data_IF_214788962301
#
_entry.id   IF_214788962301
#
_cell.length_a   1.000
_cell.length_b   1.000
_cell.length_c   1.000
_cell.angle_alpha   90.00
_cell.angle_beta   90.00
_cell.angle_gamma   90.00
#
_symmetry.space_group_name_H-M   'P 1'
#
loop_
_entity.id
_entity.type
_entity.pdbx_description
1 polymer ?
#
# COMPACT_ATOMS: atom_id res chain seq x y z
N UNK A 1 20.87 -5.14 13.39
CA UNK A 1 20.49 -3.53 13.69
C UNK A 1 19.81 -2.82 12.33
N UNK A 2 20.80 -2.85 10.86
CA UNK A 2 20.27 -2.74 9.92
C UNK A 2 19.36 -3.08 9.23
N UNK A 3 18.85 -4.25 9.34
CA UNK A 3 17.50 -4.84 9.07
C UNK A 3 16.10 -3.92 9.67
N UNK A 4 16.46 -3.89 11.28
CA UNK A 4 15.15 -3.05 11.63
C UNK A 4 14.64 -1.93 11.26
N UNK A 5 16.45 -0.88 11.42
CA UNK A 5 16.61 0.85 10.59
C UNK A 5 15.81 0.39 9.37
N UNK A 6 16.28 -0.49 8.32
CA UNK A 6 15.46 -0.43 6.95
C UNK A 6 13.99 -0.26 7.10
N UNK A 7 13.38 -1.33 8.26
CA UNK A 7 12.06 -1.63 8.38
C UNK A 7 11.49 -0.64 8.90
N UNK A 8 12.03 0.35 9.61
CA UNK A 8 11.51 1.37 10.38
C UNK A 8 11.54 2.67 9.70
N UNK A 9 12.56 3.05 8.95
CA UNK A 9 12.71 4.36 8.26
C UNK A 9 12.67 4.10 7.13
N UNK A 10 12.44 3.03 6.09
CA UNK A 10 12.35 2.71 4.58
C UNK A 10 10.86 3.12 4.86
N UNK A 11 9.83 2.86 5.86
CA UNK A 11 8.98 3.30 5.84
C UNK A 11 8.68 4.69 6.80
N UNK A 12 9.43 5.30 7.34
CA UNK A 12 9.41 6.83 8.03
C UNK A 12 8.00 7.59 7.46
N UNK A 13 8.03 7.64 6.26
CA UNK A 13 6.85 8.71 6.21
C UNK A 13 5.58 8.38 6.17
N UNK A 14 5.56 7.28 5.83
CA UNK A 14 3.94 6.15 5.94
C UNK A 14 3.67 6.58 7.59
N UNK A 15 4.76 6.02 8.77
CA UNK A 15 4.69 6.04 10.28
C UNK A 15 4.37 7.07 10.76
N UNK A 16 4.99 8.65 10.02
CA UNK A 16 4.50 9.77 10.59
C UNK A 16 3.20 10.22 10.36
N UNK A 17 2.86 10.42 8.88
CA UNK A 17 1.86 10.38 8.59
C UNK A 17 0.71 10.04 9.31
N UNK A 18 0.67 8.34 9.43
CA UNK A 18 -0.21 8.34 9.89
C UNK A 18 -0.37 8.12 11.45
N UNK A 19 0.95 8.31 12.15
CA UNK A 19 0.45 9.06 13.87
C UNK A 19 0.07 10.29 13.97
N UNK A 20 0.49 11.13 12.97
CA UNK A 20 -0.20 12.79 13.28
C UNK A 20 -2.03 12.41 12.60
N UNK A 21 -1.79 11.50 11.92
CA UNK A 21 -3.29 11.85 11.70
C UNK A 21 -3.92 10.63 12.51
N UNK A 22 -3.09 9.78 13.35
CA UNK A 22 -3.62 9.13 14.47
C UNK A 22 -4.18 10.52 15.13
N UNK A 23 -2.96 10.92 15.43
CA UNK A 23 -3.20 12.04 16.78
C UNK A 23 -4.92 12.81 16.71
N UNK A 24 -4.68 13.37 15.21
CA UNK A 24 -5.60 13.96 15.35
C UNK A 24 -7.43 13.47 15.30
N UNK A 25 -7.47 12.01 15.37
CA UNK A 25 -8.42 11.16 15.11
C UNK A 25 -9.03 10.71 13.75
N UNK A 26 -8.33 10.99 13.26
CA UNK A 26 -8.74 10.01 11.85
C UNK A 26 -8.36 9.37 11.34
N UNK A 27 -9.17 8.09 12.01
CA UNK A 27 -8.76 6.84 12.22
C UNK A 27 -9.10 6.14 10.61
N UNK A 28 -9.77 7.01 9.74
CA UNK A 28 -10.35 6.11 8.79
C UNK A 28 -9.47 6.66 7.65
N UNK A 29 -8.56 8.00 7.37
CA UNK A 29 -7.16 8.03 7.06
C UNK A 29 -6.10 6.87 7.33
N UNK A 30 -5.79 6.53 8.01
CA UNK A 30 -5.36 6.17 9.06
C UNK A 30 -4.81 4.68 8.11
N UNK A 31 -6.83 4.44 8.25
CA UNK A 31 -6.87 2.84 8.05
C UNK A 31 -6.54 2.66 6.38
N UNK A 32 -7.43 3.25 5.49
CA UNK A 32 -7.34 3.59 3.99
C UNK A 32 -6.17 3.78 3.53
N UNK A 33 -5.26 4.61 3.96
CA UNK A 33 -3.37 4.52 4.17
C UNK A 33 -3.00 3.19 3.87
N UNK A 34 -3.13 2.60 4.86
CA UNK A 34 -2.42 1.73 5.07
C UNK A 34 -2.55 0.09 4.09
N UNK A 35 -3.80 0.32 3.82
CA UNK A 35 -4.70 -0.70 2.55
C UNK A 35 -4.26 0.22 1.67
N UNK A 36 -3.74 1.14 1.15
CA UNK A 36 -3.71 2.12 -0.15
C UNK A 36 -2.08 2.17 -0.26
N UNK A 37 -1.57 1.96 0.72
CA UNK A 37 -0.03 1.58 0.66
C UNK A 37 0.38 0.69 0.23
N UNK A 38 0.38 -0.73 0.63
CA UNK A 38 0.06 -1.91 -0.09
C UNK A 38 -0.83 -2.04 -1.32
N UNK A 39 -1.63 -1.35 -1.82
CA UNK A 39 -2.35 -1.81 -3.04
C UNK A 39 -1.18 -0.88 -3.75
N UNK A 40 -0.51 0.35 -3.82
CA UNK A 40 0.24 1.29 -4.26
C UNK A 40 1.59 0.52 -4.87
N UNK A 41 2.28 -0.22 -3.88
CA UNK A 41 3.26 -0.89 -4.06
C UNK A 41 2.93 -2.47 -4.89
N UNK A 42 1.77 -3.21 -5.00
CA UNK A 42 1.61 -4.02 -5.29
C UNK A 42 0.80 -4.21 -6.70
N UNK A 43 0.14 -3.26 -7.44
CA UNK A 43 -0.78 -2.68 -8.33
C UNK A 43 0.59 -1.18 -9.10
N UNK A 44 0.34 -0.40 -8.44
CA UNK A 44 1.03 1.07 -9.13
C UNK A 44 2.44 0.64 -9.69
N UNK A 45 3.42 0.48 -8.35
CA UNK A 45 4.99 0.43 -8.69
C UNK A 45 4.95 -0.71 -9.18
N UNK A 46 4.44 -2.09 -8.92
CA UNK A 46 4.71 -3.39 -9.57
C UNK A 46 4.52 -3.41 -11.09
N UNK A 47 2.99 -2.56 -11.43
CA UNK A 47 2.89 -2.42 -12.72
C UNK A 47 3.66 -0.99 -13.68
N UNK A 48 3.84 -0.27 -12.68
CA UNK A 48 5.08 0.77 -13.35
C UNK A 48 6.56 0.07 -13.75
N UNK A 49 7.13 -1.04 -13.22
CA UNK A 49 8.40 -1.69 -13.24
C UNK A 49 7.97 -2.32 -14.39
N UNK A 50 7.03 -3.57 -14.30
CA UNK A 50 6.86 -4.13 -15.28
C UNK A 50 6.61 -3.51 -16.78
N UNK A 51 5.79 -1.99 -16.62
CA UNK A 51 5.53 -1.80 -18.01
C UNK A 51 7.23 -0.71 -18.69
N UNK A 52 7.68 -0.23 -17.69
CA UNK A 52 9.01 0.15 -18.02
C UNK A 52 9.92 -0.35 -18.14
N UNK A 53 10.08 -1.59 -17.69
CA UNK A 53 11.60 -2.57 -17.60
C UNK A 53 11.11 -3.58 -18.76
N UNK A 54 9.61 -3.55 -19.23
CA UNK A 54 9.29 -4.07 -20.57
C UNK A 54 9.22 -3.43 -22.00
N UNK A 55 9.10 -1.85 -21.71
CA UNK A 55 9.56 -1.04 -22.69
C UNK A 55 11.08 -0.67 -23.11
N UNK A 56 11.64 -0.85 -22.38
CA UNK A 56 13.16 -0.72 -22.02
C UNK A 56 14.14 -1.67 -22.73
N UNK A 57 13.54 -3.13 -22.31
CA UNK A 57 13.72 -4.32 -23.12
C UNK A 57 13.27 -4.14 -24.43
N UNK A 58 12.45 -3.83 -24.70
CA UNK A 58 11.81 -3.78 -26.31
C UNK A 58 12.26 -2.75 -27.12
N UNK A 59 12.66 -1.64 -26.48
CA UNK A 59 13.74 -0.70 -26.98
C UNK A 59 14.93 -1.14 -27.30
N UNK A 60 16.18 -1.58 -26.31
CA UNK A 60 17.39 -1.84 -26.25
C UNK A 60 17.56 -3.43 -26.61
N UNK A 61 16.97 -3.91 -27.26
CA UNK A 61 17.24 -5.23 -27.59
C UNK A 61 17.94 -6.23 -26.72
N UNK A 62 18.23 -6.38 -25.51
CA UNK A 62 18.36 -7.25 -24.70
C UNK A 62 18.07 -8.85 -25.09
N UNK A 63 18.82 -9.65 -24.49
CA UNK A 63 19.25 -11.12 -25.20
C UNK A 63 18.11 -12.02 -24.94
N UNK A 64 16.81 -11.25 -24.03
CA UNK A 64 15.80 -12.31 -23.51
C UNK A 64 14.75 -11.76 -24.41
N UNK A 65 14.51 -10.88 -25.26
CA UNK A 65 13.53 -10.07 -26.17
C UNK A 65 12.28 -9.75 -25.48
N UNK A 66 11.08 -9.86 -25.49
CA UNK A 66 9.73 -8.54 -24.74
C UNK A 66 9.70 -9.22 -23.36
N UNK A 67 10.19 -10.20 -22.85
CA UNK A 67 9.81 -10.33 -21.10
C UNK A 67 11.26 -10.58 -20.67
N UNK A 68 11.25 -9.99 -19.15
CA UNK A 68 11.88 -9.76 -18.47
C UNK A 68 11.59 -11.05 -17.35
N UNK A 69 12.53 -12.42 -17.27
CA UNK A 69 12.71 -13.20 -16.47
C UNK A 69 13.28 -13.11 -14.70
N UNK A 70 12.14 -13.38 -13.67
CA UNK A 70 12.72 -13.46 -12.73
C UNK A 70 12.49 -14.70 -11.93
N UNK A 71 12.98 -15.07 -10.40
CA UNK A 71 12.82 -16.15 -10.05
C UNK A 71 11.58 -16.27 -9.48
N UNK A 72 10.82 -17.00 -9.68
CA UNK A 72 9.42 -17.42 -9.40
C UNK A 72 9.67 -18.04 -8.29
N UNK A 73 10.19 -18.63 -7.89
CA UNK A 73 11.02 -18.98 -6.32
C UNK A 73 10.48 -18.39 -4.68
N UNK A 74 11.59 -17.26 -5.08
CA UNK A 74 11.19 -16.21 -4.45
C UNK A 74 10.13 -15.15 -4.79
N UNK A 75 9.87 -14.88 -5.56
CA UNK A 75 8.82 -14.17 -5.94
C UNK A 75 7.51 -15.02 -5.44
N UNK A 76 7.41 -15.92 -5.81
CA UNK A 76 6.16 -16.37 -5.46
C UNK A 76 6.26 -16.70 -4.15
N UNK A 77 7.27 -17.02 -2.99
CA UNK A 77 7.60 -16.78 -1.81
C UNK A 77 7.03 -15.70 -0.95
N UNK A 78 7.30 -14.78 -2.15
CA UNK A 78 7.17 -13.60 -1.15
C UNK A 78 5.97 -13.04 -1.23
N UNK A 79 5.00 -12.98 -2.80
CA UNK A 79 3.85 -13.25 -2.81
C UNK A 79 2.76 -14.23 -1.93
N UNK A 80 3.28 -15.53 -1.97
CA UNK A 80 2.31 -15.92 -0.49
C UNK A 80 2.60 -15.58 0.79
N UNK A 81 3.40 -15.08 1.22
CA UNK A 81 3.98 -14.57 2.24
C UNK A 81 2.93 -12.80 2.68
N UNK A 82 2.70 -12.50 1.32
CA UNK A 82 2.13 -11.18 1.22
C UNK A 82 0.75 -11.39 1.42
N UNK A 83 0.12 -12.58 0.53
CA UNK A 83 -0.92 -13.29 0.87
C UNK A 83 -1.22 -13.66 2.10
N UNK A 84 -0.86 -14.35 3.04
CA UNK A 84 -0.81 -14.93 4.19
C UNK A 84 -1.29 -13.55 4.91
N UNK A 85 -0.24 -12.45 5.01
CA UNK A 85 0.44 -11.32 5.69
C UNK A 85 -1.15 -10.95 5.97
N UNK A 86 -1.35 -10.31 4.39
CA UNK A 86 -2.81 -9.81 4.26
C UNK A 86 -4.16 -10.48 4.30
N UNK A 87 -4.04 -11.48 4.38
CA UNK A 87 -5.22 -12.73 5.24
C UNK A 87 -5.14 -12.59 6.26
N UNK A 88 -3.92 -12.29 7.00
CA UNK A 88 -3.78 -12.03 8.59
C UNK A 88 -4.74 -10.79 9.01
N UNK A 89 -4.17 -10.11 8.61
CA UNK A 89 -4.91 -8.66 8.70
C UNK A 89 -6.49 -8.94 8.46
N UNK A 90 -7.31 -9.45 7.96
CA UNK A 90 -8.29 -10.46 8.43
C UNK A 90 -8.87 -10.95 9.26
N UNK A 91 -7.58 -11.86 9.70
CA UNK A 91 -8.24 -12.30 11.28
C UNK A 91 -6.91 -12.58 12.12
N UNK A 92 -7.25 -11.97 13.20
CA UNK A 92 -6.17 -11.52 14.32
C UNK A 92 -4.82 -12.07 14.36
N UNK A 93 -3.87 -11.78 13.69
CA UNK A 93 -2.76 -12.51 14.01
C UNK A 93 -1.55 -12.55 14.64
N UNK A 94 -1.78 -13.65 15.28
CA UNK A 94 -0.11 -14.50 15.68
C UNK A 94 0.38 -15.24 14.77
N UNK A 95 1.70 -15.38 14.34
CA UNK A 95 3.42 -15.59 14.84
C UNK A 95 4.58 -15.60 13.91
N UNK A 96 5.30 -15.57 14.24
CA UNK A 96 7.21 -15.16 14.02
C UNK A 96 7.24 -14.93 12.27
N UNK A 97 8.11 -13.78 12.21
CA UNK A 97 8.30 -13.48 11.09
C UNK A 97 10.49 -13.96 11.30
N UNK A 98 10.73 -14.61 11.00
CA UNK A 98 12.07 -15.47 10.94
C UNK A 98 12.29 -15.39 9.64
N UNK A 99 12.20 -14.87 8.63
CA UNK A 99 12.54 -15.10 7.08
C UNK A 99 13.43 -14.24 6.22
N UNK A 100 14.01 -13.22 6.88
CA UNK A 100 14.35 -12.06 6.11
C UNK A 100 15.56 -11.81 6.73
N UNK A 101 16.72 -12.37 6.11
CA UNK A 101 18.08 -12.27 6.02
C UNK A 101 17.69 -12.02 4.27
N UNK A 102 18.62 -10.65 4.12
CA UNK A 102 18.88 -10.74 2.86
C UNK A 102 19.37 -11.18 1.34
N UNK A 103 18.72 -11.85 0.91
CA UNK A 103 18.79 -12.45 -0.68
C UNK A 103 19.92 -10.86 -1.45
N UNK A 104 20.22 -10.47 -1.02
CA UNK A 104 21.11 -9.58 -1.62
C UNK A 104 21.95 -10.88 -2.84
N UNK A 105 20.98 -10.89 -3.60
CA UNK A 105 21.32 -11.60 -4.94
C UNK A 105 22.72 -11.08 -5.74
N UNK A 106 24.22 -11.74 -5.64
CA UNK A 106 24.90 -11.55 -6.02
C UNK A 106 25.17 -10.27 -6.82
N UNK A 107 25.07 -8.82 -5.92
CA UNK A 107 25.65 -8.10 -6.76
C UNK A 107 26.78 -8.17 -6.55
N UNK A 108 27.45 -8.57 -8.40
CA UNK A 108 29.05 -7.78 -8.85
C UNK A 108 28.86 -6.47 -8.73
N UNK A 109 28.76 -5.76 -7.29
CA UNK A 109 28.74 -4.39 -6.73
C UNK A 109 30.24 -4.37 -6.83
N UNK A 110 30.10 -2.77 -7.53
CA UNK A 110 31.77 -2.23 -6.94
C UNK A 110 31.80 -1.81 -5.69
N UNK A 111 32.79 -2.00 -4.88
CA UNK A 111 32.77 -1.83 -3.38
C UNK A 111 32.35 -0.39 -3.31
N UNK A 112 31.23 -0.16 -3.19
CA UNK A 112 30.69 1.07 -2.37
C UNK A 112 31.05 1.54 -1.45
N UNK A 113 31.95 2.59 -1.77
CA UNK A 113 33.11 3.16 -0.53
C UNK A 113 31.64 3.74 0.41
N UNK A 114 31.97 4.26 1.85
CA UNK A 114 30.79 4.42 3.17
C UNK A 114 30.95 6.28 2.38
N UNK A 115 30.51 6.46 1.17
CA UNK A 115 30.45 8.45 1.20
C UNK A 115 30.12 9.14 2.62
N UNK A 116 29.69 8.86 3.53
CA UNK A 116 29.09 9.52 4.49
C UNK A 116 29.25 8.98 5.84
N UNK A 117 29.87 9.82 7.12
CA UNK A 117 30.46 9.64 8.19
C UNK A 117 28.76 9.07 8.89
N UNK A 118 28.57 7.99 10.30
CA UNK A 118 27.75 7.56 10.80
C UNK A 118 26.47 9.04 11.31
N UNK A 119 27.63 9.94 11.71
CA UNK A 119 27.19 10.93 12.64
C UNK A 119 26.47 12.05 11.52
N UNK A 120 27.28 12.24 9.93
CA UNK A 120 26.27 12.51 9.12
C UNK A 120 25.08 12.41 8.65
N UNK A 121 24.97 11.15 9.09
CA UNK A 121 23.73 10.64 8.30
C UNK A 121 22.69 10.20 9.72
N UNK A 122 23.28 10.47 10.82
CA UNK A 122 22.49 10.01 12.14
C UNK A 122 21.82 11.99 11.78
N UNK A 123 22.65 12.80 12.01
CA UNK A 123 22.25 14.26 11.95
C UNK A 123 21.12 14.45 10.81
N UNK A 124 21.16 13.65 9.64
CA UNK A 124 20.52 14.39 8.62
C UNK A 124 19.21 13.55 8.74
N UNK A 125 19.51 12.56 9.34
CA UNK A 125 17.87 11.66 9.61
C UNK A 125 17.01 12.25 10.65
N UNK A 126 17.69 12.55 11.50
CA UNK A 126 17.01 13.36 12.24
C UNK A 126 16.11 14.80 11.78
N UNK A 127 17.08 15.77 11.24
CA UNK A 127 16.58 16.50 10.33
C UNK A 127 15.37 16.71 9.32
N UNK A 128 15.53 15.44 8.62
CA UNK A 128 14.40 15.25 7.47
C UNK A 128 13.36 14.61 8.32
N UNK A 129 13.55 13.55 9.64
CA UNK A 129 12.30 13.38 9.98
C UNK A 129 11.60 14.38 10.86
N UNK A 130 11.92 15.44 11.71
CA UNK A 130 11.49 16.15 11.69
C UNK A 130 10.65 17.06 10.61
N UNK A 131 11.74 17.39 9.61
CA UNK A 131 10.67 17.90 7.84
C UNK A 131 9.53 17.44 7.52
N UNK A 132 9.47 16.21 7.66
CA UNK A 132 8.16 15.64 7.37
C UNK A 132 7.60 15.33 8.65
N UNK A 133 7.80 15.37 9.86
CA UNK A 133 6.70 15.49 10.54
C UNK A 133 6.18 16.89 10.69
N UNK A 134 6.66 18.21 10.34
CA UNK A 134 6.21 19.44 10.14
C UNK A 134 4.99 19.40 8.71
N UNK A 135 5.80 18.39 7.79
CA UNK A 135 5.13 18.66 6.79
C UNK A 135 3.27 17.30 7.04
N UNK A 136 3.45 16.48 7.93
CA UNK A 136 2.67 15.83 8.21
C UNK A 136 1.69 16.85 8.54
N UNK A 137 2.20 17.28 9.60
CA UNK A 137 1.17 18.40 10.17
C UNK A 137 0.18 18.94 9.36
N UNK A 138 0.68 20.01 8.58
CA UNK A 138 -0.58 20.54 7.69
C UNK A 138 -0.59 19.70 6.31
N UNK A 139 -0.15 18.73 6.05
CA UNK A 139 -0.94 17.77 5.60
C UNK A 139 -2.07 16.81 5.99
N UNK A 140 -2.00 16.65 7.14
CA UNK A 140 -3.19 15.90 7.84
C UNK A 140 -4.26 17.23 8.17
N UNK A 141 -3.90 18.10 8.36
CA UNK A 141 -4.94 19.17 9.07
C UNK A 141 -5.66 19.84 7.52
N UNK A 142 -4.67 20.06 6.19
CA UNK A 142 -5.56 20.27 4.73
C UNK A 142 -6.53 19.47 4.36
N UNK A 143 -6.51 18.07 5.23
CA UNK A 143 -7.36 16.78 5.02
C UNK A 143 -9.22 17.40 4.50
N UNK A 144 -9.40 17.97 5.90
CA UNK A 144 -10.97 18.12 5.96
C UNK A 144 -11.17 19.26 4.83
N UNK A 145 -10.56 20.27 4.70
CA UNK A 145 -10.71 21.52 3.71
C UNK A 145 -10.74 20.71 2.24
N UNK A 146 -9.43 19.65 2.15
CA UNK A 146 -9.53 19.03 0.44
C UNK A 146 -11.43 18.54 0.34
N UNK A 147 -11.69 17.55 1.47
CA UNK A 147 -12.97 16.87 1.46
C UNK A 147 -14.12 17.84 1.15
N UNK A 148 -14.01 18.56 1.60
CA UNK A 148 -15.16 19.73 1.63
C UNK A 148 -15.29 20.53 -0.07
N UNK A 149 -14.12 20.61 -0.14
CA UNK A 149 -14.06 21.56 -1.30
C UNK A 149 -14.18 21.03 -2.65
N UNK A 150 -13.36 19.39 -2.40
CA UNK A 150 -13.29 18.75 -3.93
C UNK A 150 -14.34 17.49 -3.70
N UNK A 151 -15.09 17.58 -2.80
CA UNK A 151 -16.02 16.94 -2.23
C UNK A 151 -15.70 15.43 -2.59
N UNK A 152 -14.22 14.68 -2.27
CA UNK A 152 -14.45 13.82 -2.27
C UNK A 152 -13.89 12.95 -1.18
N UNK A 153 -13.53 11.81 -0.88
CA UNK A 153 -13.64 10.60 0.09
C UNK A 153 -12.37 10.59 0.82
N UNK A 154 -12.53 10.71 2.41
CA UNK A 154 -11.59 10.75 3.59
C UNK A 154 -10.86 9.43 2.91
N UNK A 155 -11.67 8.57 2.47
CA UNK A 155 -10.68 7.13 1.93
C UNK A 155 -10.56 7.47 0.35
N UNK A 156 -10.67 8.03 -0.73
CA UNK A 156 -10.21 8.30 -1.81
C UNK A 156 -8.96 8.86 -1.18
N UNK A 157 -8.98 9.90 -0.01
CA UNK A 157 -7.64 10.60 -0.02
C UNK A 157 -6.59 9.57 0.51
N UNK A 158 -7.16 9.24 1.94
CA UNK A 158 -6.37 7.44 2.06
C UNK A 158 -5.88 6.53 1.62
N UNK A 159 -6.67 6.23 0.32
CA UNK A 159 -6.10 4.94 -0.06
C UNK A 159 -5.57 5.05 -1.57
N UNK A 160 -5.69 6.33 -1.95
CA UNK A 160 -5.03 6.56 -3.58
C UNK A 160 -4.02 7.70 -3.26
N UNK A 161 -4.05 9.13 -2.56
CA UNK A 161 -3.21 10.20 -2.70
C UNK A 161 -2.47 10.12 -1.98
N UNK A 162 -2.29 9.81 -0.45
CA UNK A 162 -1.35 9.38 0.59
C UNK A 162 0.10 8.21 0.50
N UNK A 163 -0.59 7.00 -0.51
CA UNK A 163 0.21 6.46 -0.34
C UNK A 163 1.26 6.57 -2.10
N UNK A 164 0.34 7.50 -2.83
CA UNK A 164 1.80 7.93 -4.13
C UNK A 164 2.49 8.57 -3.55
N UNK A 165 2.20 9.66 -2.33
CA UNK A 165 3.45 11.03 -2.01
C UNK A 165 4.26 10.21 -0.93
N UNK A 166 3.93 9.49 -0.39
CA UNK A 166 4.46 8.56 1.00
C UNK A 166 5.47 7.58 0.49
N UNK A 167 5.32 7.13 -0.68
CA UNK A 167 6.14 6.21 -1.02
C UNK A 167 6.91 6.66 -2.36
N UNK A 168 6.84 7.68 -2.77
CA UNK A 168 7.06 8.00 -4.58
C UNK A 168 8.40 7.73 -4.60
N UNK A 169 9.45 8.22 -3.38
CA UNK A 169 11.16 7.48 -3.49
C UNK A 169 11.50 6.01 -3.81
N UNK A 170 10.41 5.27 -2.75
CA UNK A 170 10.74 3.89 -2.91
C UNK A 170 10.10 3.22 -4.85
N UNK A 171 9.35 3.85 -5.14
CA UNK A 171 8.03 3.47 -6.32
C UNK A 171 9.98 3.84 -7.28
N UNK A 172 10.13 5.17 -7.56
CA UNK A 172 11.14 5.81 -8.56
C UNK A 172 12.36 4.69 -8.17
N UNK A 173 12.96 4.51 -7.23
CA UNK A 173 13.87 3.43 -7.40
C UNK A 173 13.73 1.92 -7.53
N UNK A 174 12.67 1.69 -7.29
CA UNK A 174 11.79 -0.34 -7.74
C UNK A 174 12.00 0.15 -9.43
N UNK A 175 11.46 1.15 -9.98
CA UNK A 175 10.94 1.51 -11.27
C UNK A 175 12.86 1.55 -12.22
N UNK A 176 13.74 2.32 -11.71
CA UNK A 176 14.90 2.34 -12.01
C UNK A 176 15.77 0.90 -11.88
N UNK A 177 15.38 0.06 -11.06
CA UNK A 177 15.97 -1.03 -10.33
C UNK A 177 15.77 -2.31 -12.02
N UNK A 178 14.03 -1.70 -12.13
CA UNK A 178 13.28 -2.42 -13.34
C UNK A 178 14.07 -1.85 -14.43
N UNK A 179 14.43 -0.96 -14.47
CA UNK A 179 14.94 -0.59 -15.56
C UNK A 179 16.58 -1.21 -15.93
N UNK A 180 17.01 -1.67 -15.23
CA UNK A 180 18.53 -2.07 -15.43
C UNK A 180 18.29 -3.85 -15.26
N UNK A 181 17.17 -3.91 -15.74
CA UNK A 181 16.95 -5.54 -15.39
C UNK A 181 16.92 -6.56 -15.04
N UNK A 182 16.91 -5.81 -13.31
CA UNK A 182 17.13 -6.67 -11.92
C UNK A 182 15.66 -6.67 -11.52
N UNK A 183 14.75 -7.46 -12.22
CA UNK A 183 13.36 -6.90 -11.88
C UNK A 183 13.25 -7.96 -10.79
N UNK A 184 14.11 -8.73 -10.04
CA UNK A 184 13.92 -9.74 -8.82
C UNK A 184 13.71 -8.65 -8.19
N UNK A 185 15.17 -7.63 -7.54
CA UNK A 185 15.15 -6.90 -6.95
C UNK A 185 13.83 -5.55 -6.69
N UNK A 186 13.55 -5.35 -8.13
CA UNK A 186 12.06 -4.79 -8.04
C UNK A 186 10.64 -5.24 -7.42
N UNK A 187 10.90 -6.26 -7.83
CA UNK A 187 9.68 -7.11 -7.42
C UNK A 187 10.01 -7.19 -5.68
N UNK A 188 11.17 -7.44 -5.07
CA UNK A 188 11.50 -7.19 -3.76
C UNK A 188 11.54 -6.10 -2.89
N UNK A 189 11.35 -4.75 -3.62
CA UNK A 189 11.62 -3.59 -3.13
C UNK A 189 10.00 -3.32 -3.04
N UNK A 190 8.95 -3.34 -4.02
CA UNK A 190 7.50 -3.43 -3.79
C UNK A 190 6.97 -4.43 -2.91
N UNK A 191 7.20 -5.41 -2.93
CA UNK A 191 6.38 -6.95 -1.88
C UNK A 191 7.00 -6.69 -0.52
N UNK A 192 8.91 -6.44 -0.61
CA UNK A 192 8.59 -6.38 0.86
C UNK A 192 8.36 -4.77 1.69
N UNK A 193 8.36 -4.02 1.16
CA UNK A 193 7.73 -3.03 1.40
C UNK A 193 6.03 -2.94 2.19
N UNK A 194 5.27 -4.01 1.34
CA UNK A 194 4.02 -4.05 1.38
C UNK A 194 3.77 -5.32 2.80
N UNK A 195 4.91 -6.30 2.40
CA UNK A 195 4.53 -6.93 3.80
C UNK A 195 4.98 -6.22 4.83
N UNK A 196 6.35 -5.05 5.02
CA UNK A 196 6.27 -4.70 6.44
C UNK A 196 5.35 -3.68 7.30
N UNK A 197 4.64 -3.15 5.94
CA UNK A 197 3.40 -2.45 6.12
C UNK A 197 2.31 -3.23 6.58
N UNK A 198 2.01 -4.50 6.55
CA UNK A 198 0.98 -5.61 6.98
C UNK A 198 1.28 -5.81 8.19
N UNK A 199 2.51 -6.35 8.45
CA UNK A 199 3.07 -7.14 9.35
C UNK A 199 3.75 -6.79 10.42
N UNK A 200 4.13 -5.31 10.39
CA UNK A 200 4.83 -4.62 11.24
C UNK A 200 4.48 -3.16 11.23
N UNK A 201 4.01 -2.34 10.55
CA UNK A 201 3.35 -1.21 10.70
C UNK A 201 1.93 -1.39 11.06
N UNK A 202 1.03 -1.84 10.44
CA UNK A 202 -0.65 -1.90 10.96
C UNK A 202 -0.44 -2.38 12.26
N UNK A 203 -0.05 -3.34 12.44
CA UNK A 203 -0.31 -4.07 14.21
C UNK A 203 0.00 -2.74 14.63
N UNK A 204 1.47 -2.18 15.07
CA UNK A 204 1.75 -0.92 15.72
C UNK A 204 0.75 0.02 15.71
N UNK A 205 0.56 0.57 14.44
CA UNK A 205 -0.47 1.61 15.05
C UNK A 205 -1.81 1.05 15.50
N UNK A 206 -2.31 0.00 15.59
CA UNK A 206 -3.43 -0.60 16.18
C UNK A 206 -2.83 -0.68 17.89
N UNK A 207 -2.03 -1.02 17.92
CA UNK A 207 -1.43 -1.19 19.79
C UNK A 207 -1.48 0.43 20.36
N UNK A 208 -0.33 1.45 18.90
CA UNK A 208 -0.73 2.90 19.34
C UNK A 208 -1.39 4.03 19.42
N UNK A 209 -2.63 3.30 18.95
CA UNK A 209 -3.96 4.39 19.20
C UNK A 209 -4.46 3.84 20.62
N UNK A 210 -4.28 2.39 21.29
CA UNK A 210 -4.74 1.93 22.10
C UNK A 210 -4.05 2.41 23.39
N UNK A 211 -2.65 2.59 22.86
CA UNK A 211 -2.00 3.34 23.90
C UNK A 211 -2.37 5.34 24.06
N UNK A 212 -3.15 5.32 23.05
CA UNK A 212 -3.44 7.01 22.87
C UNK A 212 -4.80 7.21 23.52
N UNK A 213 -5.50 5.64 23.73
CA UNK A 213 -6.61 6.13 23.75
C UNK A 213 -7.83 6.77 22.91
N UNK A 214 -7.54 5.92 21.54
CA UNK A 214 -8.06 6.35 20.31
C UNK A 214 -8.28 4.52 19.76
N UNK A 215 -9.30 4.69 19.53
CA UNK A 215 -10.18 3.35 19.17
C UNK A 215 -9.71 2.71 17.75
N UNK A 216 -8.47 2.65 17.55
CA UNK A 216 -7.79 2.08 16.27
C UNK A 216 -8.30 0.80 16.50
N UNK A 217 -8.57 0.45 14.84
CA UNK A 217 -8.88 -1.06 14.40
C UNK A 217 -8.31 -1.26 13.19
N UNK A 218 -8.33 -2.82 12.83
CA UNK A 218 -8.68 -3.24 11.80
C UNK A 218 -9.99 -3.11 10.91
N UNK A 219 -10.97 -2.86 11.33
CA UNK A 219 -12.27 -2.44 10.62
C UNK A 219 -12.34 -1.79 9.38
N UNK A 220 -12.02 -2.61 8.31
CA UNK A 220 -12.06 -2.08 7.20
C UNK A 220 -13.38 -2.01 5.85
N UNK A 221 -13.64 -0.90 5.28
CA UNK A 221 -14.43 -1.51 4.79
C UNK A 221 -15.06 -2.57 3.68
N UNK A 222 -16.14 -2.93 3.60
CA UNK A 222 -16.64 -4.08 2.60
C UNK A 222 -15.77 -4.04 1.57
N UNK A 223 -16.07 -3.15 0.98
CA UNK A 223 -15.40 -2.92 -0.62
C UNK A 223 -13.89 -2.55 -0.40
N UNK A 224 -13.47 -2.16 0.12
CA UNK A 224 -12.05 -1.89 0.63
C UNK A 224 -11.53 -3.47 0.65
N UNK A 225 -11.85 -4.05 1.62
CA UNK A 225 -11.28 -5.57 1.89
C UNK A 225 -11.43 -6.45 0.63
N UNK A 226 -12.79 -6.39 -0.33
CA UNK A 226 -12.85 -7.20 -1.38
C UNK A 226 -11.74 -6.51 -2.64
N UNK A 227 -11.45 -5.21 -3.02
CA UNK A 227 -10.49 -5.03 -3.52
C UNK A 227 -9.21 -4.93 -3.36
N UNK A 228 -8.99 -4.73 -2.06
CA UNK A 228 -7.66 -5.30 -1.59
C UNK A 228 -7.54 -6.93 -1.79
N UNK A 229 -8.44 -7.47 -1.44
CA UNK A 229 -8.06 -9.23 -1.80
C UNK A 229 -8.48 -9.73 -3.17
N UNK A 230 -8.93 -8.76 -3.72
CA UNK A 230 -9.19 -9.42 -5.38
C UNK A 230 -7.74 -8.70 -6.15
N UNK A 231 -6.95 -7.75 -6.09
CA UNK A 231 -5.52 -6.90 -6.10
C UNK A 231 -4.59 -7.92 -6.02
N UNK A 232 -4.90 -8.65 -4.61
CA UNK A 232 -3.87 -9.50 -3.73
C UNK A 232 -3.71 -10.78 -5.38
N UNK A 233 -4.87 -11.18 -5.06
CA UNK A 233 -5.08 -12.44 -6.22
C UNK A 233 -4.66 -12.65 -7.50
N UNK A 234 -4.65 -11.24 -8.41
CA UNK A 234 -4.47 -11.24 -9.52
C UNK A 234 -3.17 -10.59 -9.16
N UNK A 235 -2.31 -9.98 -8.70
CA UNK A 235 -0.62 -9.57 -8.38
C UNK A 235 -0.37 -11.01 -8.28
N UNK A 236 -0.75 -12.61 -7.27
CA UNK A 236 -0.31 -13.50 -7.24
C UNK A 236 -0.20 -14.39 -8.24
N UNK A 237 -1.41 -13.94 -9.15
CA UNK A 237 -1.43 -14.83 -10.37
C UNK A 237 -0.42 -14.33 -11.61
N UNK A 238 -0.33 -13.00 -11.51
CA UNK A 238 0.54 -12.01 -12.58
C UNK A 238 2.24 -12.71 -12.00
N UNK A 239 2.87 -12.74 -11.21
CA UNK A 239 3.79 -13.11 -10.45
C UNK A 239 4.60 -14.24 -10.91
N UNK A 240 3.24 -15.54 -10.89
CA UNK A 240 3.08 -16.67 -11.25
C UNK A 240 4.23 -17.43 -12.24
N UNK A 241 4.32 -16.62 -13.73
CA UNK A 241 5.12 -17.09 -14.56
C UNK A 241 6.35 -17.20 -14.73
N UNK A 242 6.84 -16.06 -13.61
CA UNK A 242 7.81 -16.02 -13.60
C UNK A 242 8.99 -15.10 -14.87
N UNK A 243 7.97 -14.14 -15.32
CA UNK A 243 8.48 -13.23 -16.38
C UNK A 243 7.74 -12.15 -16.28
N UNK A 244 8.10 -11.01 -16.55
CA UNK A 244 7.24 -9.92 -16.66
C UNK A 244 7.06 -9.05 -18.19
N UNK A 245 6.07 -8.79 -18.63
CA UNK A 245 5.86 -7.99 -20.03
C UNK A 245 5.23 -6.78 -19.87
N UNK A 246 5.26 -5.93 -20.66
CA UNK A 246 4.90 -4.77 -20.68
C UNK A 246 3.47 -4.35 -20.50
N UNK A 247 2.91 -5.48 -20.79
CA UNK A 247 1.29 -5.63 -21.00
C UNK A 247 0.56 -6.21 -19.94
N UNK A 248 1.48 -6.99 -19.02
CA UNK A 248 0.73 -6.75 -17.67
C UNK A 248 1.70 -5.84 -16.74
N UNK A 249 2.25 -4.85 -16.97
CA UNK A 249 2.65 -3.92 -16.07
C UNK A 249 1.33 -2.91 -16.27
N UNK A 250 0.89 -2.49 -17.92
CA UNK A 250 -0.52 -1.73 -18.36
C UNK A 250 -1.56 -2.72 -17.59
N UNK A 251 -1.69 -3.79 -17.26
CA UNK A 251 -2.96 -4.30 -17.21
C UNK A 251 -3.05 -4.03 -15.30
N UNK A 252 -1.48 -4.42 -14.89
CA UNK A 252 -2.12 -3.79 -13.47
C UNK A 252 -1.71 -2.31 -12.86
N UNK A 253 -1.68 -1.56 -14.18
CA UNK A 253 -1.88 0.05 -14.00
C UNK A 253 -3.10 0.33 -13.97
N UNK A 254 -3.65 -0.16 -15.20
CA UNK A 254 -5.60 -0.45 -15.66
C UNK A 254 -6.35 -0.89 -14.24
N UNK A 255 -5.33 -1.66 -13.85
CA UNK A 255 -6.54 -1.83 -12.63
C UNK A 255 -6.54 -0.95 -11.55
N UNK A 256 -5.30 -0.72 -11.15
CA UNK A 256 -4.85 0.46 -10.21
C UNK A 256 -5.45 1.53 -10.27
N UNK A 257 -5.69 2.23 -11.94
CA UNK A 257 -6.69 3.23 -12.01
C UNK A 257 -8.11 3.02 -12.00
N UNK A 258 -8.76 1.77 -12.27
CA UNK A 258 -10.11 1.61 -12.28
C UNK A 258 -10.50 1.36 -10.48
N UNK A 259 -9.46 1.12 -10.04
CA UNK A 259 -9.84 0.96 -8.65
C UNK A 259 -9.68 2.35 -8.03
N UNK A 260 -8.96 3.33 -8.41
CA UNK A 260 -9.00 4.39 -8.25
C UNK A 260 -10.18 5.48 -8.58
N UNK A 261 -10.47 4.97 -9.34
CA UNK A 261 -12.42 5.93 -9.99
C UNK A 261 -12.80 5.26 -9.57
N UNK A 262 -12.77 3.86 -8.95
CA UNK A 262 -14.26 3.71 -8.17
C UNK A 262 -14.13 4.16 -6.69
N UNK A 263 -13.25 4.61 -6.13
CA UNK A 263 -13.07 5.06 -4.96
C UNK A 263 -13.01 6.54 -4.72
N UNK A 264 -12.97 7.10 -5.91
CA UNK A 264 -13.57 8.31 -6.30
C UNK A 264 -14.77 8.67 -6.41
N UNK A 265 -15.31 7.84 -6.89
CA UNK A 265 -16.85 7.97 -6.82
C UNK A 265 -17.56 7.37 -5.52
N UNK A 266 -16.89 6.35 -4.64
CA UNK A 266 -17.24 5.66 -3.27
C UNK A 266 -17.82 6.80 -2.78
N UNK A 267 -19.15 7.21 -2.17
CA UNK A 267 -19.32 8.31 -1.05
C UNK A 267 -19.05 7.44 0.55
N UNK A 268 -18.19 8.41 0.89
CA UNK A 268 -18.06 7.81 2.76
C UNK A 268 -19.23 7.33 3.62
N UNK A 269 -20.78 7.77 3.02
CA UNK A 269 -21.54 7.86 3.93
C UNK A 269 -22.31 6.45 3.25
N UNK A 270 -22.10 5.08 2.95
CA UNK A 270 -22.26 3.87 2.68
C UNK A 270 -22.71 2.85 3.80
N UNK A 271 -22.26 3.62 5.08
CA UNK A 271 -22.73 2.64 6.38
C UNK A 271 -23.76 3.45 7.58
N UNK A 272 -23.17 4.92 7.08
CA UNK A 272 -24.43 5.41 7.69
C UNK A 272 -26.03 4.85 7.14
N UNK A 273 -26.39 3.96 7.65
CA UNK A 273 -27.89 3.16 7.16
C UNK A 273 -28.74 4.71 6.84
N UNK A 274 -29.36 4.90 5.54
CA UNK A 274 -30.06 5.66 5.12
C UNK A 274 -30.68 5.69 6.07
N UNK A 275 -30.98 6.89 6.61
CA UNK A 275 -33.32 6.75 7.03
C UNK A 275 -34.12 6.45 6.26
N UNK A 276 -33.54 6.91 5.29
CA UNK A 276 -34.50 5.94 3.66
C UNK A 276 -34.21 4.66 3.32
N UNK A 277 -33.75 3.90 3.76
CA UNK A 277 -33.77 2.58 3.78
C UNK A 277 -34.76 2.34 4.90
N UNK A 278 -34.60 2.56 6.13
CA UNK A 278 -35.54 1.89 7.40
C UNK A 278 -37.16 2.69 7.21
N UNK A 279 -37.18 3.72 6.42
CA UNK A 279 -38.41 4.16 5.65
C UNK A 279 -39.20 3.58 4.64
N UNK A 280 -38.00 3.00 4.06
CA UNK A 280 -38.96 2.22 2.97
C UNK A 280 -38.72 0.83 3.30
N UNK A 281 -38.52 0.56 4.15
CA UNK A 281 -38.77 -0.99 4.70
C UNK A 281 -40.06 -0.34 6.07
N UNK A 282 -39.93 0.03 6.47
CA UNK A 282 -40.89 0.31 7.18
C UNK A 282 -42.05 0.62 6.47
N UNK A 283 -42.24 1.30 5.62
CA UNK A 283 -43.64 2.10 4.16
C UNK A 283 -43.70 0.72 3.78
N UNK A 284 -42.78 -0.49 3.23
CA UNK A 284 -43.16 -1.79 2.25
C UNK A 284 -43.91 -2.72 3.38
N UNK A 285 -43.13 -2.94 4.62
CA UNK A 285 -43.93 -3.46 5.72
C UNK A 285 -45.30 -3.05 6.48
N UNK A 286 -45.34 -1.80 6.48
CA UNK A 286 -46.55 -0.94 6.74
C UNK A 286 -47.46 -1.20 5.90
N UNK A 287 -47.27 -1.10 4.63
CA UNK A 287 -48.33 -1.40 3.03
C UNK A 287 -48.49 -2.84 3.38
N UNK A 288 -47.64 -3.79 3.90
CA UNK A 288 -47.94 -5.10 3.67
C UNK A 288 -48.95 -5.52 4.78
N UNK A 289 -48.47 -4.99 5.87
CA UNK A 289 -49.60 -5.55 6.74
C UNK A 289 -50.88 -4.95 6.60
N UNK A 290 -51.65 -3.45 6.11
CA UNK A 290 -52.39 -3.04 5.26
C UNK A 290 -53.12 -3.86 4.78
N UNK A 291 -52.26 -5.07 3.28
CA UNK A 291 -52.90 -5.38 2.59
C UNK A 291 -53.43 -6.65 3.59
N UNK A 292 -52.66 -7.56 4.60
CA UNK A 292 -53.24 -8.63 5.17
C UNK A 292 -53.84 -8.63 6.37
N UNK A 293 -54.29 -7.27 6.39
CA UNK A 293 -55.77 -7.25 7.50
C UNK A 293 -55.55 -7.61 9.00
N UNK A 294 -54.06 -7.46 9.69
CA UNK A 294 -54.06 -7.09 10.80
C UNK A 294 -53.07 -6.25 11.40
#
# INVERSE_FOLDING_TARGET
MGGLLNATFGNAVELIVSIVALKNGEIRIVQSSMLGSILSNILLVLGCCFLAGGIHNTRTGTAQGIEQGFNMTVASTMSSLMAVASASLIIPATTHARLFDGESADDEEDPEEPQMSPWAAGVILVVVTIAVAICAEYLVDSIESVVETMHISKTFIGLILLPIVGNAAEHVTAIVVALKDKMDLAIGVAIGSSMQIALLVTPFLVILGWIMDIPMTLHFETFETVVFFLSMLVVTYTIQDGKSNYLEGAMLLGLYFIIALAFLVYPDDATDTPGNVVLVTRAVVGSAKSALGM
#
